data_IF_314963743476
#
_entry.id   IF_314963743476
#
_cell.length_a   1.000
_cell.length_b   1.000
_cell.length_c   1.000
_cell.angle_alpha   90.00
_cell.angle_beta   90.00
_cell.angle_gamma   90.00
#
_symmetry.space_group_name_H-M   'P 1'
#
loop_
_entity.id
_entity.type
_entity.pdbx_description
1 polymer ?
#
# COMPACT_ATOMS: atom_id res chain seq x y z
N UNK A 1 27.24 -40.25 -15.48
CA UNK A 1 26.97 -40.05 -17.08
C UNK A 1 26.34 -38.94 -17.56
N UNK A 2 25.51 -37.93 -16.88
CA UNK A 2 24.78 -36.74 -17.14
C UNK A 2 26.18 -35.73 -17.30
N UNK A 3 26.63 -35.50 -15.81
CA UNK A 3 27.58 -34.87 -15.15
C UNK A 3 28.79 -34.58 -16.50
N UNK A 4 29.41 -35.40 -17.03
CA UNK A 4 30.43 -36.01 -17.55
C UNK A 4 30.37 -35.44 -18.84
N UNK A 5 29.03 -35.88 -19.71
CA UNK A 5 29.14 -35.62 -20.96
C UNK A 5 28.63 -33.76 -20.83
N UNK A 6 27.85 -33.38 -19.66
CA UNK A 6 27.66 -31.83 -19.89
C UNK A 6 29.22 -30.76 -19.73
N UNK A 7 29.88 -31.71 -19.04
CA UNK A 7 31.16 -31.68 -18.98
C UNK A 7 32.39 -31.47 -20.27
N UNK A 8 32.40 -32.32 -20.73
CA UNK A 8 32.90 -32.60 -22.15
C UNK A 8 32.19 -31.45 -23.64
N UNK A 9 31.03 -31.20 -23.43
CA UNK A 9 30.27 -30.86 -24.00
C UNK A 9 29.35 -32.19 -25.09
N UNK A 10 29.65 -33.50 -24.96
CA UNK A 10 29.11 -34.52 -25.81
C UNK A 10 27.39 -34.62 -24.73
N UNK A 11 26.75 -33.50 -24.82
CA UNK A 11 25.13 -33.72 -24.23
C UNK A 11 24.26 -34.42 -25.30
N UNK A 12 23.35 -35.46 -24.57
CA UNK A 12 22.74 -35.65 -25.88
C UNK A 12 20.81 -35.67 -24.80
N UNK A 13 19.81 -35.54 -25.55
CA UNK A 13 18.71 -35.52 -24.95
C UNK A 13 18.09 -36.66 -23.57
N UNK A 14 18.57 -37.85 -24.43
CA UNK A 14 18.32 -39.20 -23.63
C UNK A 14 18.80 -39.27 -22.61
N UNK A 15 20.21 -38.63 -22.38
CA UNK A 15 21.09 -38.40 -21.00
C UNK A 15 19.94 -37.59 -19.84
N UNK A 16 19.64 -36.86 -20.32
CA UNK A 16 18.28 -36.12 -19.27
C UNK A 16 17.07 -36.81 -19.16
N UNK A 17 16.70 -37.96 -20.20
CA UNK A 17 15.35 -38.91 -19.60
C UNK A 17 15.76 -39.63 -18.99
N UNK A 18 17.17 -40.52 -19.54
CA UNK A 18 17.86 -41.77 -17.95
C UNK A 18 17.68 -41.22 -16.86
N UNK A 19 18.03 -39.90 -16.62
CA UNK A 19 18.08 -39.36 -15.69
C UNK A 19 16.91 -39.05 -14.93
N UNK A 20 15.92 -38.43 -15.52
CA UNK A 20 14.26 -37.90 -14.82
C UNK A 20 13.94 -39.83 -14.72
N UNK A 21 14.33 -40.77 -15.71
CA UNK A 21 13.56 -42.20 -15.32
C UNK A 21 14.02 -42.83 -13.72
N UNK A 22 15.37 -42.24 -13.48
CA UNK A 22 16.00 -42.39 -12.54
C UNK A 22 15.24 -41.81 -11.02
N UNK A 23 15.08 -40.90 -11.21
CA UNK A 23 14.80 -39.52 -10.28
C UNK A 23 13.02 -40.34 -9.83
N UNK A 24 12.35 -40.75 -11.22
CA UNK A 24 11.09 -41.02 -10.75
C UNK A 24 10.84 -42.79 -9.89
N UNK A 25 11.65 -42.97 -9.49
CA UNK A 25 11.96 -44.63 -9.08
C UNK A 25 12.39 -44.04 -7.75
N UNK A 26 13.11 -43.32 -7.69
CA UNK A 26 13.75 -43.02 -5.83
C UNK A 26 12.46 -41.84 -5.37
N UNK A 27 12.10 -41.26 -6.12
CA UNK A 27 10.84 -40.49 -5.79
C UNK A 27 9.56 -40.08 -5.96
N UNK A 28 8.39 -40.96 -5.38
CA UNK A 28 6.81 -40.44 -6.35
C UNK A 28 6.65 -39.37 -6.92
N UNK A 29 7.09 -38.28 -5.76
CA UNK A 29 6.97 -36.94 -5.69
C UNK A 29 7.11 -36.66 -7.30
N UNK A 30 8.55 -36.57 -8.10
CA UNK A 30 8.71 -35.91 -9.10
C UNK A 30 8.63 -37.41 -10.55
N UNK A 31 7.54 -38.24 -10.28
CA UNK A 31 7.54 -38.99 -11.02
C UNK A 31 6.45 -38.69 -12.52
N UNK A 32 5.72 -37.94 -12.38
CA UNK A 32 5.22 -36.66 -13.25
C UNK A 32 5.66 -36.06 -14.12
N UNK A 33 4.87 -35.11 -14.76
CA UNK A 33 5.45 -33.73 -15.68
C UNK A 33 4.89 -32.16 -14.91
N UNK A 34 4.56 -32.34 -14.00
CA UNK A 34 3.91 -31.35 -13.49
C UNK A 34 5.21 -30.06 -13.29
N UNK A 35 5.37 -28.93 -13.14
CA UNK A 35 6.01 -28.18 -12.75
C UNK A 35 6.47 -28.22 -11.06
N UNK A 36 7.95 -28.39 -10.56
CA UNK A 36 8.19 -28.45 -9.65
C UNK A 36 8.87 -27.59 -8.56
N UNK A 37 8.87 -27.12 -7.55
CA UNK A 37 9.54 -26.25 -7.29
C UNK A 37 11.27 -26.69 -7.31
N UNK A 38 12.21 -25.86 -7.64
CA UNK A 38 13.94 -26.56 -7.96
C UNK A 38 14.74 -27.24 -6.86
N UNK A 39 14.68 -25.86 -5.73
CA UNK A 39 14.86 -25.91 -4.13
C UNK A 39 14.83 -27.16 -3.64
N UNK A 40 13.24 -27.52 -3.55
CA UNK A 40 13.02 -28.43 -3.08
C UNK A 40 13.33 -30.33 -3.76
N UNK A 41 13.61 -30.06 -5.45
CA UNK A 41 14.45 -31.45 -6.02
C UNK A 41 15.74 -30.82 -5.68
N UNK A 42 16.69 -30.14 -5.83
CA UNK A 42 17.74 -30.03 -5.38
C UNK A 42 18.53 -30.36 -4.18
N UNK A 43 17.51 -30.53 -3.10
CA UNK A 43 17.57 -30.52 -1.16
C UNK A 43 17.87 -32.23 -1.86
N UNK A 44 16.32 -32.78 -2.22
CA UNK A 44 16.34 -33.74 -2.48
C UNK A 44 17.44 -35.14 -2.97
N UNK A 45 17.89 -34.35 -4.56
CA UNK A 45 18.86 -34.38 -5.21
C UNK A 45 20.55 -34.93 -4.12
N UNK A 46 20.31 -33.58 -3.54
CA UNK A 46 21.67 -33.54 -2.56
C UNK A 46 22.08 -34.61 -1.55
N UNK A 47 20.59 -34.69 -0.68
CA UNK A 47 20.60 -35.57 0.39
C UNK A 47 20.15 -37.30 -0.48
N UNK A 48 20.14 -37.30 -1.90
CA UNK A 48 20.03 -38.87 -1.97
C UNK A 48 21.35 -39.07 -2.56
N UNK A 49 22.34 -38.01 -3.03
CA UNK A 49 23.28 -37.94 -3.60
C UNK A 49 24.56 -38.62 -2.06
N UNK A 50 24.37 -37.76 -0.76
CA UNK A 50 24.65 -37.93 0.62
C UNK A 50 24.54 -39.47 0.53
N UNK A 51 23.75 -39.88 0.82
CA UNK A 51 23.30 -41.41 1.22
C UNK A 51 23.89 -42.46 0.70
N UNK A 52 23.94 -42.10 -1.00
CA UNK A 52 24.19 -43.41 -1.88
C UNK A 52 26.09 -43.27 -2.06
N UNK A 53 26.36 -42.15 -1.42
CA UNK A 53 28.24 -41.62 -1.28
C UNK A 53 28.58 -42.23 -0.04
N UNK A 54 27.66 -42.23 0.91
CA UNK A 54 27.73 -42.56 2.26
C UNK A 54 27.74 -44.07 3.03
N UNK A 55 27.07 -44.29 1.89
CA UNK A 55 26.40 -46.03 2.32
C UNK A 55 27.86 -47.12 1.58
N UNK A 56 28.64 -46.41 0.65
CA UNK A 56 29.60 -47.29 0.11
C UNK A 56 30.35 -47.43 1.34
N UNK A 57 30.52 -46.76 2.46
CA UNK A 57 31.86 -46.99 3.78
C UNK A 57 31.36 -47.97 4.66
N UNK A 58 31.56 -49.32 4.56
CA UNK A 58 31.09 -50.23 5.27
C UNK A 58 31.29 -50.09 7.19
N UNK A 59 31.36 -48.93 7.51
CA UNK A 59 31.95 -48.98 8.92
C UNK A 59 30.78 -48.43 9.52
N UNK A 60 29.44 -48.43 9.74
CA UNK A 60 28.31 -47.85 10.51
C UNK A 60 26.83 -48.70 10.71
N UNK A 61 27.16 -50.37 10.48
CA UNK A 61 26.44 -50.71 11.19
C UNK A 61 26.56 -51.51 12.21
N UNK A 62 25.93 -51.36 13.76
CA UNK A 62 26.16 -51.52 15.03
C UNK A 62 26.87 -50.66 15.77
N UNK A 63 26.27 -49.22 16.83
CA UNK A 63 26.52 -49.49 18.10
C UNK A 63 25.10 -48.78 18.31
N UNK A 64 23.97 -49.42 18.79
CA UNK A 64 22.91 -48.67 19.68
C UNK A 64 23.27 -48.15 21.13
N UNK A 65 22.70 -47.28 21.34
CA UNK A 65 23.21 -46.18 22.55
C UNK A 65 22.69 -47.32 24.23
N UNK A 66 23.94 -48.01 24.56
CA UNK A 66 23.57 -48.72 25.97
C UNK A 66 23.83 -47.30 26.95
N UNK A 67 22.72 -47.38 27.86
CA UNK A 67 22.61 -45.80 28.58
C UNK A 67 23.07 -46.15 30.06
N UNK A 68 24.27 -45.52 30.50
CA UNK A 68 24.16 -45.94 31.99
C UNK A 68 24.55 -44.97 32.80
N UNK A 69 24.23 -44.82 33.89
CA UNK A 69 24.04 -43.72 35.07
C UNK A 69 24.88 -43.08 35.19
N UNK A 70 25.56 -41.90 35.54
CA UNK A 70 25.74 -41.65 37.01
C UNK A 70 26.17 -39.86 36.95
N UNK A 71 26.25 -39.57 38.22
CA UNK A 71 26.14 -37.99 38.77
C UNK A 71 26.29 -36.93 38.25
N UNK A 72 25.74 -35.49 39.01
CA UNK A 72 25.84 -34.33 38.60
C UNK A 72 26.89 -33.48 39.40
N UNK A 73 27.62 -32.86 38.79
CA UNK A 73 28.56 -31.96 39.00
C UNK A 73 28.89 -30.71 38.19
N UNK A 74 28.75 -29.20 38.89
CA UNK A 74 28.75 -27.86 38.17
C UNK A 74 30.66 -27.93 37.66
N UNK A 75 30.73 -27.27 36.57
CA UNK A 75 31.96 -26.36 36.34
C UNK A 75 31.91 -25.93 34.43
N UNK A 76 32.00 -24.92 34.49
CA UNK A 76 31.95 -23.94 33.82
C UNK A 76 33.04 -24.26 31.87
N UNK A 77 32.86 -25.32 31.08
CA UNK A 77 33.77 -25.25 30.16
C UNK A 77 32.87 -25.20 28.87
N UNK A 78 33.23 -24.67 27.74
CA UNK A 78 32.52 -24.37 26.94
C UNK A 78 32.24 -25.62 26.50
N UNK A 79 30.95 -26.01 25.61
CA UNK A 79 30.61 -27.19 24.56
C UNK A 79 32.05 -27.59 23.87
N UNK A 80 32.66 -28.85 23.97
CA UNK A 80 33.79 -29.19 22.83
C UNK A 80 32.62 -29.53 22.00
N UNK A 81 32.27 -29.20 20.71
CA UNK A 81 31.70 -30.00 19.55
C UNK A 81 32.70 -31.66 19.52
N UNK A 82 31.39 -32.55 19.63
CA UNK A 82 31.66 -33.44 19.64
C UNK A 82 32.50 -33.91 18.69
N UNK A 83 33.30 -34.92 18.97
CA UNK A 83 34.82 -35.06 17.97
C UNK A 83 34.32 -36.21 17.68
N UNK A 84 33.32 -36.44 16.34
CA UNK A 84 33.62 -37.41 15.97
C UNK A 84 34.35 -37.42 15.13
N UNK A 85 34.90 -39.11 15.00
CA UNK A 85 36.07 -39.44 14.29
C UNK A 85 36.35 -38.82 12.79
N UNK A 86 37.62 -37.98 12.87
CA UNK A 86 38.29 -37.91 11.64
C UNK A 86 37.84 -39.29 10.41
N UNK A 87 37.23 -39.06 9.46
CA UNK A 87 37.21 -40.14 9.15
C UNK A 87 35.39 -40.11 8.30
N UNK A 88 35.79 -39.59 6.69
CA UNK A 88 35.00 -39.41 6.07
C UNK A 88 34.93 -38.46 5.14
N UNK A 89 35.98 -39.16 3.77
CA UNK A 89 36.32 -37.61 2.38
C UNK A 89 35.05 -38.31 1.75
N UNK A 90 33.78 -37.96 1.83
CA UNK A 90 32.78 -37.78 1.40
C UNK A 90 33.01 -36.11 0.67
N UNK A 91 32.45 -36.24 -0.67
CA UNK A 91 32.73 -34.40 -1.68
C UNK A 91 32.43 -33.07 -0.84
N UNK A 92 31.51 -33.78 0.00
CA UNK A 92 30.75 -33.13 1.00
C UNK A 92 31.75 -32.37 2.09
N UNK A 93 32.54 -32.87 2.73
CA UNK A 93 33.77 -33.14 4.01
C UNK A 93 34.37 -31.29 3.40
N UNK A 94 34.89 -30.98 2.14
CA UNK A 94 35.69 -30.23 1.80
C UNK A 94 34.98 -28.83 2.23
N UNK A 95 33.82 -28.60 2.12
CA UNK A 95 33.15 -27.27 2.56
C UNK A 95 32.42 -27.78 4.09
N UNK A 96 32.96 -27.29 5.14
CA UNK A 96 32.60 -27.40 6.38
C UNK A 96 31.07 -26.36 6.01
N UNK A 97 30.17 -27.67 6.94
CA UNK A 97 28.68 -27.28 6.81
C UNK A 97 28.79 -25.70 7.55
N UNK A 98 28.05 -24.37 7.39
CA UNK A 98 28.33 -23.46 8.31
C UNK A 98 27.27 -23.70 9.32
N UNK A 99 27.39 -23.26 9.97
CA UNK A 99 26.58 -23.83 11.55
C UNK A 99 26.15 -22.40 12.38
N UNK A 100 24.53 -22.46 11.94
CA UNK A 100 24.20 -21.56 12.83
C UNK A 100 23.29 -21.81 13.89
N UNK A 101 23.07 -20.79 14.71
CA UNK A 101 22.54 -21.03 15.81
C UNK A 101 21.27 -20.28 16.07
N UNK A 102 20.49 -21.53 15.92
CA UNK A 102 18.81 -21.03 15.98
C UNK A 102 18.66 -21.08 17.64
N UNK A 103 18.05 -20.05 18.29
CA UNK A 103 17.47 -19.86 19.61
C UNK A 103 16.07 -19.42 19.65
N UNK A 104 14.95 -20.70 20.22
CA UNK A 104 13.78 -20.23 20.78
C UNK A 104 13.53 -20.27 22.13
N UNK A 105 13.26 -19.82 22.50
CA UNK A 105 12.32 -18.95 23.75
C UNK A 105 10.78 -19.36 23.62
N UNK A 106 10.63 -19.98 24.69
CA UNK A 106 9.33 -20.85 24.62
C UNK A 106 8.20 -19.49 25.50
N UNK A 107 6.91 -19.30 24.71
CA UNK A 107 6.25 -18.63 25.56
C UNK A 107 5.85 -18.30 26.71
N UNK A 108 5.46 -19.61 27.11
CA UNK A 108 5.03 -20.23 28.60
C UNK A 108 5.98 -20.51 29.55
N UNK A 109 6.89 -20.81 29.27
CA UNK A 109 7.92 -21.40 30.60
C UNK A 109 9.32 -20.26 30.23
N UNK A 110 9.48 -19.57 29.11
CA UNK A 110 10.51 -18.50 29.25
C UNK A 110 11.81 -19.06 29.05
N UNK A 111 11.81 -20.42 28.61
CA UNK A 111 13.39 -21.30 28.89
C UNK A 111 13.71 -21.50 26.88
N UNK A 112 15.11 -20.61 27.15
CA UNK A 112 16.10 -20.76 25.93
C UNK A 112 16.38 -21.78 25.93
N UNK A 113 16.23 -22.08 24.33
CA UNK A 113 16.86 -23.58 23.62
C UNK A 113 17.62 -23.00 22.60
N UNK A 114 18.83 -23.46 22.40
CA UNK A 114 19.55 -23.29 21.32
C UNK A 114 20.28 -24.32 20.93
N UNK A 115 19.88 -24.21 18.91
CA UNK A 115 20.16 -25.82 18.35
C UNK A 115 21.25 -25.13 17.64
N UNK A 116 22.30 -25.51 17.23
CA UNK A 116 23.05 -25.70 16.47
C UNK A 116 23.43 -27.05 15.13
N UNK A 117 22.53 -26.43 14.17
CA UNK A 117 22.04 -27.16 13.27
C UNK A 117 23.29 -27.18 12.22
N UNK A 118 23.83 -27.94 11.36
CA UNK A 118 24.29 -27.53 10.08
C UNK A 118 23.24 -27.49 8.56
N UNK A 119 23.14 -26.67 8.22
CA UNK A 119 22.26 -26.13 7.49
C UNK A 119 23.31 -26.09 5.59
N UNK A 120 21.98 -26.55 4.97
CA UNK A 120 22.89 -26.64 2.93
C UNK A 120 22.46 -25.25 2.61
N UNK A 121 21.22 -24.75 2.60
CA UNK A 121 20.83 -23.57 1.85
C UNK A 121 20.48 -22.44 2.90
N UNK A 122 20.52 -21.06 2.86
CA UNK A 122 19.65 -19.98 3.77
C UNK A 122 18.81 -19.64 2.59
N UNK A 123 17.14 -19.57 3.11
CA UNK A 123 16.07 -19.05 2.56
C UNK A 123 15.92 -17.71 2.78
N UNK A 124 16.44 -16.69 2.12
CA UNK A 124 16.27 -15.36 1.96
C UNK A 124 14.71 -14.49 1.77
N UNK A 125 14.26 -14.17 2.69
CA UNK A 125 12.65 -13.17 2.28
C UNK A 125 13.34 -11.87 1.35
N UNK A 126 12.63 -11.89 -0.09
CA UNK A 126 12.64 -10.58 -1.34
C UNK A 126 12.45 -9.61 0.13
N UNK A 127 12.77 -8.53 0.18
CA UNK A 127 12.64 -7.19 0.58
C UNK A 127 10.93 -6.65 -0.82
N UNK A 128 10.08 -6.31 -0.36
CA UNK A 128 9.22 -5.77 -1.21
C UNK A 128 8.63 -4.61 -0.68
N UNK A 129 8.33 -4.26 -2.31
CA UNK A 129 8.34 -2.34 -1.94
C UNK A 129 6.91 -2.06 -1.12
N UNK A 130 7.37 -1.28 -0.13
CA UNK A 130 6.34 -1.08 1.40
C UNK A 130 5.39 0.67 0.74
N UNK A 131 5.96 0.83 -0.11
CA UNK A 131 5.28 2.24 -1.19
C UNK A 131 3.97 2.20 -2.03
N UNK A 132 3.31 2.84 -2.56
CA UNK A 132 2.29 2.60 -3.33
C UNK A 132 2.48 4.46 -4.14
N UNK A 133 2.57 4.79 -5.34
CA UNK A 133 2.67 5.93 -5.84
C UNK A 133 1.33 6.82 -5.72
N UNK A 134 1.20 7.48 -5.37
CA UNK A 134 -0.02 8.20 -5.64
C UNK A 134 0.07 9.66 -5.75
N UNK A 135 -1.21 10.34 -6.75
CA UNK A 135 -1.33 11.45 -7.41
C UNK A 135 -1.98 11.94 -6.68
N UNK A 136 -2.24 13.02 -5.84
CA UNK A 136 -2.87 13.87 -5.18
C UNK A 136 -2.75 15.25 -5.71
N UNK A 137 -3.89 16.00 -6.15
CA UNK A 137 -4.26 17.26 -6.60
C UNK A 137 -4.38 18.03 -5.32
N UNK A 138 -3.58 19.00 -4.71
CA UNK A 138 -3.00 20.08 -4.21
C UNK A 138 -3.61 21.41 -4.81
N UNK A 139 -4.81 22.00 -3.65
CA UNK A 139 -5.30 23.02 -4.02
C UNK A 139 -4.77 24.52 -2.98
N UNK A 140 -3.59 24.97 -3.73
CA UNK A 140 -3.31 26.43 -3.06
C UNK A 140 -4.00 27.87 -3.21
N UNK A 141 -4.26 28.23 -2.01
CA UNK A 141 -4.93 29.33 -1.73
C UNK A 141 -3.76 30.56 -2.10
N UNK A 142 -3.56 30.86 -3.05
CA UNK A 142 -2.54 31.96 -3.27
C UNK A 142 -3.39 32.81 -3.80
N UNK A 143 -3.17 34.21 -4.62
CA UNK A 143 -3.99 35.46 -5.61
C UNK A 143 -4.45 35.20 -6.19
N UNK A 144 -4.39 33.87 -7.21
CA UNK A 144 -4.83 32.99 -8.15
C UNK A 144 -5.05 31.93 -7.03
N UNK A 145 -6.07 30.87 -7.80
CA UNK A 145 -6.14 29.55 -7.33
C UNK A 145 -4.78 28.65 -8.14
N UNK A 146 -3.95 27.52 -7.58
CA UNK A 146 -3.33 26.81 -8.04
C UNK A 146 -3.87 26.04 -8.04
N UNK A 147 -3.62 25.10 -9.02
CA UNK A 147 -3.72 23.55 -9.03
C UNK A 147 -2.51 22.78 -9.22
N UNK A 148 -1.97 21.79 -8.56
CA UNK A 148 -0.62 21.04 -8.65
C UNK A 148 -0.92 19.78 -7.95
N UNK A 149 -0.56 19.09 -9.40
CA UNK A 149 -0.92 17.54 -9.03
C UNK A 149 0.63 16.80 -8.33
N UNK A 150 0.73 16.38 -7.00
CA UNK A 150 1.88 15.90 -6.42
C UNK A 150 2.26 14.49 -6.62
N UNK A 151 3.36 13.54 -6.43
CA UNK A 151 3.50 12.06 -6.74
C UNK A 151 3.77 11.83 -5.80
N UNK A 152 3.47 10.93 -4.56
CA UNK A 152 3.55 10.64 -3.55
C UNK A 152 3.79 9.27 -3.31
N UNK A 153 4.90 8.72 -2.88
CA UNK A 153 5.08 7.83 -1.79
C UNK A 153 4.92 7.24 -0.95
N UNK A 154 3.39 6.67 -0.88
CA UNK A 154 2.41 6.46 0.29
C UNK A 154 2.73 4.86 0.57
N UNK A 155 3.15 4.93 2.59
CA UNK A 155 3.59 3.34 3.20
C UNK A 155 2.21 2.43 2.62
N UNK A 156 2.17 1.31 2.31
CA UNK A 156 1.17 0.73 2.09
C UNK A 156 0.07 0.73 3.06
N UNK A 157 0.39 0.36 4.59
CA UNK A 157 -0.10 0.21 5.51
C UNK A 157 -0.03 1.66 6.33
N UNK A 158 -0.31 2.81 5.91
CA UNK A 158 -0.18 3.85 6.63
C UNK A 158 -1.12 4.50 6.36
N UNK A 159 -1.34 5.53 7.59
CA UNK A 159 -3.07 5.90 7.85
C UNK A 159 -2.97 7.65 6.73
N UNK A 160 -4.40 8.05 6.75
CA UNK A 160 -4.79 9.02 5.94
C UNK A 160 -3.77 10.57 6.66
N UNK A 161 -3.73 10.08 7.84
CA UNK A 161 -2.90 10.98 9.00
C UNK A 161 -1.17 10.97 8.34
N UNK A 162 -0.75 9.85 7.62
CA UNK A 162 0.43 10.15 7.45
C UNK A 162 0.61 10.79 6.04
N UNK A 163 -0.53 10.20 4.68
CA UNK A 163 -0.85 11.18 4.03
C UNK A 163 -0.82 12.51 3.57
N UNK A 164 -1.90 13.06 5.10
CA UNK A 164 -1.70 14.46 5.04
C UNK A 164 -0.70 15.25 5.60
N UNK A 165 0.46 14.66 6.46
CA UNK A 165 1.49 15.04 6.90
C UNK A 165 2.38 15.25 5.62
N UNK A 166 2.75 13.89 4.65
CA UNK A 166 3.30 14.14 3.06
C UNK A 166 2.67 14.75 2.20
N UNK A 167 1.49 14.90 2.02
CA UNK A 167 1.25 16.32 1.42
C UNK A 167 1.50 17.32 2.02
N UNK A 168 1.22 18.01 2.93
CA UNK A 168 1.92 19.35 4.04
C UNK A 168 2.84 19.35 3.57
N UNK A 169 4.19 18.48 3.89
CA UNK A 169 5.58 18.22 3.18
C UNK A 169 6.05 18.85 1.70
N UNK A 170 4.54 18.11 1.11
CA UNK A 170 5.50 18.21 -0.67
C UNK A 170 5.16 19.92 -0.86
N UNK A 171 3.26 20.39 -0.52
CA UNK A 171 2.74 21.46 -0.97
C UNK A 171 3.83 22.97 -0.05
N UNK A 172 4.46 22.51 0.99
CA UNK A 172 5.35 23.57 2.29
C UNK A 172 4.12 24.12 2.89
N UNK A 173 2.89 23.89 3.04
CA UNK A 173 1.83 23.88 3.57
C UNK A 173 1.97 23.45 5.34
N UNK A 174 1.22 24.06 6.22
CA UNK A 174 1.35 23.41 7.54
C UNK A 174 0.49 22.04 7.80
N UNK A 175 0.88 21.29 8.24
CA UNK A 175 -0.17 20.00 8.32
C UNK A 175 -1.66 20.49 8.23
N UNK A 176 -2.16 21.51 9.17
CA UNK A 176 -3.40 21.83 9.50
C UNK A 176 -4.41 22.36 8.58
N UNK A 177 -3.66 22.45 7.28
CA UNK A 177 -4.81 23.19 5.96
C UNK A 177 -4.78 21.81 5.21
N UNK A 178 -4.23 20.96 5.10
CA UNK A 178 -4.25 19.94 4.20
C UNK A 178 -5.92 19.34 4.34
N UNK A 179 -6.60 20.19 2.83
CA UNK A 179 -7.67 19.03 2.73
C UNK A 179 -7.26 18.18 1.53
N UNK A 180 -8.32 16.94 1.51
CA UNK A 180 -7.68 15.74 0.74
C UNK A 180 -9.11 15.34 -0.14
N UNK A 181 -9.21 15.75 -1.65
CA UNK A 181 -10.61 15.27 -2.07
C UNK A 181 -10.70 13.46 -2.64
N UNK A 182 -11.86 13.13 -2.10
CA UNK A 182 -11.81 12.08 -2.86
C UNK A 182 -12.29 12.08 -4.07
N UNK A 183 -11.90 11.35 -4.86
CA UNK A 183 -12.81 11.30 -6.43
C UNK A 183 -14.26 10.78 -5.97
N UNK A 184 -14.57 11.24 -7.00
CA UNK A 184 -16.55 10.65 -6.80
C UNK A 184 -16.27 8.91 -7.33
N UNK A 185 -17.25 8.54 -6.52
CA UNK A 185 -17.90 7.16 -7.27
C UNK A 185 -18.44 7.37 -8.20
N UNK A 186 -17.81 6.76 -9.11
CA UNK A 186 -18.65 6.85 -10.54
C UNK A 186 -17.44 6.88 -11.90
N UNK A 187 -16.17 6.95 -11.87
CA UNK A 187 -15.63 6.51 -13.34
C UNK A 187 -15.41 4.82 -13.16
N UNK A 188 -15.75 4.16 -14.59
CA UNK A 188 -15.27 2.67 -14.85
C UNK A 188 -13.53 2.92 -14.52
N UNK A 189 -13.24 1.63 -13.31
CA UNK A 189 -11.69 0.96 -13.84
C UNK A 189 -10.86 1.28 -15.12
N UNK A 190 -10.30 2.21 -15.71
CA UNK A 190 -9.63 2.15 -16.65
C UNK A 190 -8.05 2.09 -16.28
N UNK A 191 -7.91 0.22 -15.83
CA UNK A 191 -6.98 0.22 -16.43
C UNK A 191 -6.62 -1.73 -16.33
N UNK A 192 -7.05 -2.58 -16.92
CA UNK A 192 -6.92 -4.20 -16.64
C UNK A 192 -5.09 -4.29 -16.93
N UNK A 193 -4.56 -4.54 -15.77
CA UNK A 193 -3.15 -5.45 -16.36
C UNK A 193 -3.02 -6.23 -14.94
N UNK A 194 -3.82 -7.55 -15.54
CA UNK A 194 -3.31 -9.02 -15.09
C UNK A 194 -2.84 -9.79 -14.00
N UNK A 195 -3.24 -10.28 -13.55
CA UNK A 195 -3.83 -11.55 -13.09
C UNK A 195 -4.30 -11.42 -11.80
N UNK A 196 -5.54 -12.41 -10.96
CA UNK A 196 -5.92 -12.38 -9.85
C UNK A 196 -5.26 -13.48 -9.13
N UNK A 197 -4.81 -12.64 -7.79
CA UNK A 197 -4.81 -13.17 -6.50
C UNK A 197 -5.38 -13.40 -5.72
N UNK A 198 -6.29 -14.36 -5.19
CA UNK A 198 -7.15 -14.13 -4.54
C UNK A 198 -6.47 -14.08 -3.33
N UNK A 199 -7.34 -12.95 -3.00
CA UNK A 199 -6.88 -11.82 -1.64
C UNK A 199 -7.91 -12.62 -0.61
N UNK A 200 -7.93 -13.74 0.43
CA UNK A 200 -8.42 -13.51 1.51
C UNK A 200 -8.97 -12.56 2.27
N UNK A 201 -10.92 -12.75 2.33
CA UNK A 201 -11.70 -12.21 3.05
C UNK A 201 -11.21 -11.61 4.36
N UNK A 202 -10.27 -10.54 4.34
CA UNK A 202 -9.91 -9.37 5.82
C UNK A 202 -11.52 -8.86 5.55
N UNK A 203 -11.71 -8.05 7.24
CA UNK A 203 -12.80 -7.38 7.56
C UNK A 203 -12.41 -5.95 7.22
N UNK A 204 -14.08 -5.65 6.54
CA UNK A 204 -13.96 -4.31 6.26
C UNK A 204 -13.63 -3.38 7.19
N UNK A 205 -12.71 -2.39 6.88
CA UNK A 205 -12.21 -1.48 7.86
C UNK A 205 -13.46 -0.30 8.17
N UNK A 206 -14.11 -0.89 9.25
CA UNK A 206 -14.96 -0.16 10.16
C UNK A 206 -14.30 1.30 10.73
N UNK A 207 -15.00 2.28 10.45
CA UNK A 207 -14.37 3.68 11.10
C UNK A 207 -14.43 3.09 12.86
N UNK A 208 -13.34 3.05 12.98
CA UNK A 208 -13.02 2.85 14.94
C UNK A 208 -13.24 4.42 15.29
N UNK A 209 -14.63 4.23 16.34
CA UNK A 209 -14.81 4.91 17.17
C UNK A 209 -13.66 5.73 17.92
N UNK A 210 -12.86 6.41 18.07
CA UNK A 210 -12.26 7.37 19.01
C UNK A 210 -12.76 8.67 19.18
N UNK A 211 -13.70 8.86 20.47
CA UNK A 211 -14.35 10.15 20.81
C UNK A 211 -12.86 11.05 21.26
N UNK A 212 -12.34 11.63 20.81
CA UNK A 212 -11.54 12.58 21.52
C UNK A 212 -11.95 14.22 21.21
N UNK A 213 -13.12 13.89 22.37
CA UNK A 213 -13.04 15.77 22.69
C UNK A 213 -11.95 16.79 22.71
N UNK A 214 -11.76 17.96 22.61
CA UNK A 214 -11.09 18.86 23.03
C UNK A 214 -9.96 19.29 21.74
N UNK A 215 -10.12 19.54 20.98
CA UNK A 215 -9.19 20.17 20.20
C UNK A 215 -9.61 21.09 19.11
N UNK A 216 -11.40 22.38 19.74
CA UNK A 216 -12.11 23.01 19.22
C UNK A 216 -11.32 24.50 19.17
N UNK A 217 -10.30 24.69 17.83
CA UNK A 217 -9.77 25.72 17.75
C UNK A 217 -11.26 26.43 17.04
N UNK A 218 -12.11 27.08 17.72
CA UNK A 218 -12.81 27.77 17.64
C UNK A 218 -12.07 29.12 16.94
N UNK A 219 -12.25 29.45 15.92
CA UNK A 219 -12.09 30.45 14.86
C UNK A 219 -12.49 31.51 15.10
N UNK A 220 -11.99 32.68 16.07
CA UNK A 220 -12.82 33.97 16.49
C UNK A 220 -14.05 34.78 15.06
N UNK A 221 -14.97 34.55 14.63
CA UNK A 221 -15.78 34.92 13.87
C UNK A 221 -16.91 34.44 13.34
N UNK A 222 -17.23 32.77 13.76
CA UNK A 222 -18.17 32.04 13.43
C UNK A 222 -17.83 31.40 11.49
N UNK A 223 -17.17 31.71 10.92
CA UNK A 223 -16.58 31.50 9.57
C UNK A 223 -16.86 30.08 9.65
N UNK A 224 -16.91 29.16 8.22
CA UNK A 224 -16.93 27.86 8.08
C UNK A 224 -16.24 27.63 6.57
N UNK A 225 -15.32 26.62 6.63
CA UNK A 225 -14.56 26.32 5.32
C UNK A 225 -15.24 25.30 4.56
N UNK A 226 -15.96 25.98 2.93
CA UNK A 226 -16.84 25.45 2.35
C UNK A 226 -15.81 24.80 1.36
N UNK A 227 -15.94 23.59 0.78
CA UNK A 227 -15.33 23.09 -0.54
C UNK A 227 -16.21 22.39 -1.34
N UNK A 228 -16.25 23.27 -2.35
CA UNK A 228 -17.30 23.26 -3.61
C UNK A 228 -16.46 22.55 -5.23
N UNK A 229 -17.42 21.49 -5.48
CA UNK A 229 -17.19 21.04 -7.28
C UNK A 229 -18.43 21.71 -7.89
N UNK A 230 -18.01 21.78 -8.92
CA UNK A 230 -19.19 22.06 -10.29
C UNK A 230 -19.26 21.10 -11.27
N UNK A 231 -20.70 20.64 -11.18
CA UNK A 231 -21.26 19.44 -11.49
C UNK A 231 -22.14 19.87 -12.77
N UNK A 232 -22.12 19.29 -13.94
CA UNK A 232 -23.25 19.54 -14.93
C UNK A 232 -24.16 18.39 -15.28
N UNK A 233 -25.28 18.28 -15.31
CA UNK A 233 -26.00 16.96 -15.64
C UNK A 233 -27.47 16.84 -14.47
N UNK A 234 -28.11 15.94 -14.78
CA UNK A 234 -29.15 15.80 -14.30
C UNK A 234 -29.39 14.02 -13.41
N UNK A 235 -29.86 13.86 -12.72
CA UNK A 235 -29.73 12.62 -11.75
C UNK A 235 -28.30 11.57 -11.85
N UNK A 236 -28.59 10.32 -12.41
CA UNK A 236 -26.95 9.59 -12.33
C UNK A 236 -26.24 10.10 -12.84
N UNK A 237 -26.29 11.19 -14.06
CA UNK A 237 -24.96 11.59 -15.31
C UNK A 237 -24.30 13.08 -14.60
N UNK A 238 -24.34 13.15 -13.19
CA UNK A 238 -23.38 14.14 -13.03
C UNK A 238 -22.46 14.36 -13.15
N UNK A 239 -21.95 14.88 -14.01
CA UNK A 239 -20.58 15.34 -15.23
C UNK A 239 -19.78 16.14 -13.93
N UNK A 240 -18.01 16.37 -13.56
CA UNK A 240 -17.40 17.30 -13.05
C UNK A 240 -17.09 18.39 -13.99
N UNK A 241 -17.02 19.31 -13.75
CA UNK A 241 -15.76 20.62 -14.62
C UNK A 241 -15.53 21.55 -13.91
N UNK A 242 -14.07 21.93 -14.47
CA UNK A 242 -13.64 22.92 -13.65
C UNK A 242 -12.82 22.41 -12.12
N UNK A 243 -12.14 23.53 -11.54
CA UNK A 243 -11.59 23.44 -10.48
C UNK A 243 -12.51 23.14 -9.30
N UNK A 244 -12.24 22.82 -8.28
CA UNK A 244 -12.78 22.24 -7.26
C UNK A 244 -12.75 24.04 -6.83
N UNK A 245 -13.35 24.52 -5.26
CA UNK A 245 -13.56 26.04 -5.11
C UNK A 245 -13.23 25.59 -3.75
N UNK A 246 -12.05 26.61 -2.77
CA UNK A 246 -12.33 27.02 -1.12
C UNK A 246 -13.07 27.73 -0.73
N UNK A 247 -14.08 27.54 -0.12
CA UNK A 247 -14.39 29.34 -0.03
C UNK A 247 -14.51 29.19 1.57
N UNK A 248 -14.44 30.82 2.63
CA UNK A 248 -14.38 31.00 3.71
C UNK A 248 -15.15 31.46 4.16
N UNK A 249 -16.56 31.15 4.66
CA UNK A 249 -17.83 32.14 4.61
C UNK A 249 -18.68 32.14 6.28
N UNK A 250 -19.22 33.26 6.35
CA UNK A 250 -20.21 32.99 7.66
C UNK A 250 -21.21 32.11 7.28
N UNK A 251 -21.46 31.98 8.35
CA UNK A 251 -23.15 31.56 8.55
C UNK A 251 -24.22 32.14 8.36
N UNK A 252 -24.02 32.86 8.64
CA UNK A 252 -24.86 34.06 8.51
C UNK A 252 -25.21 34.92 7.18
N UNK A 253 -24.25 34.59 6.41
CA UNK A 253 -24.23 34.57 4.85
C UNK A 253 -25.73 34.70 4.00
N UNK A 254 -26.29 35.32 3.18
CA UNK A 254 -27.27 35.16 2.76
C UNK A 254 -27.04 34.40 1.60
N UNK A 255 -28.18 33.72 0.75
CA UNK A 255 -28.08 33.23 -0.77
C UNK A 255 -27.47 33.99 -1.67
N UNK A 256 -27.31 35.33 -1.87
CA UNK A 256 -27.04 35.68 -2.85
C UNK A 256 -25.84 36.30 -2.61
N UNK A 257 -25.56 36.62 -1.43
CA UNK A 257 -23.66 36.61 -1.29
C UNK A 257 -23.14 35.56 -1.22
N UNK A 258 -23.67 34.45 -0.87
CA UNK A 258 -22.78 33.07 -1.14
C UNK A 258 -22.71 32.98 -2.55
N UNK A 259 -24.18 32.84 -3.42
CA UNK A 259 -24.10 33.03 -4.92
C UNK A 259 -22.76 33.94 -5.75
N UNK A 260 -22.79 35.19 -5.21
CA UNK A 260 -21.67 36.03 -5.25
C UNK A 260 -20.31 35.75 -5.02
N UNK A 261 -20.25 35.13 -4.13
CA UNK A 261 -18.68 34.86 -3.43
C UNK A 261 -18.74 33.69 -3.96
N UNK A 262 -18.97 32.75 -4.56
CA UNK A 262 -18.89 31.38 -5.68
C UNK A 262 -18.51 31.90 -7.17
N UNK A 263 -19.48 32.86 -7.73
CA UNK A 263 -19.55 33.65 -9.09
C UNK A 263 -17.86 33.81 -8.77
N UNK A 264 -17.37 34.88 -7.90
CA UNK A 264 -16.33 35.87 -7.67
C UNK A 264 -15.06 34.94 -7.70
N UNK A 265 -14.93 33.82 -7.38
CA UNK A 265 -14.35 32.84 -7.40
C UNK A 265 -13.81 32.03 -8.69
N UNK A 266 -15.04 31.85 -8.86
CA UNK A 266 -15.45 31.56 -10.58
C UNK A 266 -14.65 32.48 -11.93
N UNK A 267 -14.66 33.88 -11.66
CA UNK A 267 -14.28 35.18 -12.70
C UNK A 267 -12.96 34.84 -13.67
N UNK A 268 -12.31 33.73 -12.88
CA UNK A 268 -10.81 33.66 -14.11
C UNK A 268 -11.04 32.55 -14.93
N UNK A 269 -12.53 32.17 -14.49
CA UNK A 269 -12.77 30.45 -15.81
C UNK A 269 -14.24 30.97 -16.21
N UNK A 270 -14.80 31.97 -16.27
CA UNK A 270 -15.50 32.33 -16.74
C UNK A 270 -15.87 33.31 -18.22
N UNK A 271 -16.49 32.85 -18.79
CA UNK A 271 -16.30 33.08 -20.42
C UNK A 271 -17.24 34.56 -20.88
N UNK A 272 -17.74 34.91 -19.94
CA UNK A 272 -18.76 36.11 -20.49
C UNK A 272 -19.76 36.67 -19.27
N UNK A 273 -20.18 37.77 -19.18
CA UNK A 273 -20.72 38.37 -18.20
C UNK A 273 -21.61 38.05 -17.76
N UNK A 274 -22.14 37.39 -16.28
CA UNK A 274 -22.98 37.01 -15.47
C UNK A 274 -24.46 37.99 -15.35
N UNK A 275 -25.05 38.10 -16.42
CA UNK A 275 -26.13 38.70 -16.75
C UNK A 275 -27.12 38.65 -15.44
N UNK A 276 -27.48 39.54 -14.82
CA UNK A 276 -28.49 38.76 -13.41
C UNK A 276 -29.64 38.52 -14.51
N UNK A 277 -30.34 37.70 -15.16
CA UNK A 277 -31.24 37.41 -15.27
C UNK A 277 -32.53 36.86 -14.62
N UNK A 278 -32.84 37.74 -13.97
CA UNK A 278 -33.76 37.60 -13.04
C UNK A 278 -33.98 37.32 -11.19
N UNK A 279 -34.57 37.24 -10.68
CA UNK A 279 -34.84 36.96 -9.27
C UNK A 279 -34.59 35.27 -8.84
N UNK A 280 -33.91 34.66 -10.06
CA UNK A 280 -33.82 33.05 -10.09
C UNK A 280 -31.77 32.73 -9.54
N UNK A 281 -31.95 31.78 -8.56
CA UNK A 281 -31.16 31.01 -8.70
C UNK A 281 -30.33 30.54 -9.97
N UNK A 282 -28.93 30.76 -10.00
CA UNK A 282 -28.35 30.22 -11.34
C UNK A 282 -27.32 28.83 -11.26
N UNK A 283 -27.69 28.24 -9.84
CA UNK A 283 -26.96 27.00 -9.46
C UNK A 283 -27.66 26.49 -8.68
N UNK A 284 -27.76 24.99 -8.09
CA UNK A 284 -28.27 24.30 -7.19
C UNK A 284 -27.24 24.34 -6.42
N UNK A 285 -27.22 24.45 -4.88
CA UNK A 285 -25.94 24.07 -4.21
C UNK A 285 -26.74 22.37 -3.21
N UNK A 286 -26.25 21.50 -3.33
CA UNK A 286 -26.25 19.97 -2.57
C UNK A 286 -24.63 19.91 -1.50
N UNK A 287 -25.57 19.23 -0.34
CA UNK A 287 -24.79 18.78 0.62
C UNK A 287 -23.74 17.58 -0.33
N UNK A 288 -22.72 16.86 -0.28
CA UNK A 288 -22.12 15.90 -0.50
C UNK A 288 -21.66 15.24 0.49
N UNK A 289 -22.03 13.82 0.11
CA UNK A 289 -21.77 12.99 1.41
C UNK A 289 -22.76 12.41 2.18
N UNK A 290 -23.54 13.12 2.21
CA UNK A 290 -24.84 12.65 3.61
C UNK A 290 -25.61 11.15 2.68
N UNK A 291 -26.13 10.48 3.49
CA UNK A 291 -26.97 9.45 2.82
C UNK A 291 -28.34 9.78 2.41
N UNK A 292 -28.53 9.29 1.38
CA UNK A 292 -29.91 9.81 0.50
C UNK A 292 -30.90 9.61 1.80
N UNK A 293 -32.10 10.82 1.52
CA UNK A 293 -31.62 11.66 0.17
C UNK A 293 -31.08 13.23 0.16
N UNK A 294 -30.37 13.25 -0.66
CA UNK A 294 -29.27 14.47 -0.92
C UNK A 294 -30.27 15.73 -0.85
N UNK A 295 -29.47 16.33 0.58
CA UNK A 295 -29.92 17.66 1.10
C UNK A 295 -29.98 18.55 0.00
N UNK A 296 -30.50 19.52 -0.55
CA UNK A 296 -30.34 20.87 -0.97
C UNK A 296 -30.42 22.28 -0.30
N UNK A 297 -29.50 23.17 -0.65
CA UNK A 297 -29.56 23.96 0.00
C UNK A 297 -30.64 24.78 -0.77
N UNK A 298 -31.95 25.84 0.20
CA UNK A 298 -32.64 26.05 -0.88
C UNK A 298 -32.53 27.96 -0.59
N UNK A 299 -32.88 28.20 -1.91
CA UNK A 299 -32.71 29.95 -2.51
C UNK A 299 -33.23 30.67 -1.89
N UNK A 300 -34.77 30.57 -1.10
CA UNK A 300 -35.63 30.88 -0.29
C UNK A 300 -34.95 30.87 1.11
N UNK A 301 -34.16 30.42 1.75
CA UNK A 301 -33.69 30.49 2.72
C UNK A 301 -32.85 31.53 3.20
N UNK A 302 -33.04 32.45 3.94
CA UNK A 302 -32.40 33.63 4.33
C UNK A 302 -30.97 32.86 4.79
N UNK A 303 -30.32 31.99 5.32
CA UNK A 303 -29.26 32.02 5.89
C UNK A 303 -28.99 30.24 5.86
N UNK A 304 -28.99 29.97 4.13
CA UNK A 304 -28.53 28.39 3.83
C UNK A 304 -27.68 27.67 4.91
N UNK A 305 -26.34 28.30 5.29
CA UNK A 305 -25.28 27.90 5.88
C UNK A 305 -25.39 27.60 7.49
N UNK A 306 -26.84 27.75 7.76
CA UNK A 306 -27.23 27.28 8.83
C UNK A 306 -28.21 26.66 8.96
N UNK A 307 -28.49 25.65 7.91
CA UNK A 307 -28.99 24.68 8.05
C UNK A 307 -28.89 23.44 8.79
N UNK A 308 -29.79 22.96 9.32
CA UNK A 308 -29.15 21.89 10.54
C UNK A 308 -28.88 20.69 9.80
N UNK A 309 -28.45 20.56 8.57
CA UNK A 309 -27.77 19.47 7.50
C UNK A 309 -26.12 19.13 7.49
N UNK A 310 -25.77 21.14 7.53
CA UNK A 310 -24.77 21.85 7.76
C UNK A 310 -24.07 21.12 9.03
N UNK A 311 -24.87 21.36 9.83
CA UNK A 311 -24.35 21.20 11.44
C UNK A 311 -23.68 19.65 11.93
N UNK A 312 -24.96 18.88 11.05
CA UNK A 312 -24.29 17.50 11.43
C UNK A 312 -23.30 17.18 10.45
N UNK A 313 -22.96 17.42 8.72
CA UNK A 313 -21.82 17.55 8.32
C UNK A 313 -20.71 17.78 9.03
N UNK A 314 -20.94 18.82 9.59
CA UNK A 314 -19.14 19.95 10.52
C UNK A 314 -19.23 18.42 11.83
N UNK A 315 -20.04 18.21 12.26
CA UNK A 315 -19.67 17.19 13.40
C UNK A 315 -19.40 15.84 12.56
N UNK A 316 -19.39 14.91 11.46
CA UNK A 316 -19.44 14.35 10.56
C UNK A 316 -17.59 14.26 10.23
N UNK A 317 -16.93 15.75 10.11
CA UNK A 317 -15.60 15.96 9.38
C UNK A 317 -14.75 15.27 10.44
N UNK A 318 -14.03 14.31 9.72
CA UNK A 318 -13.68 13.60 10.59
C UNK A 318 -11.50 13.85 11.08
N UNK A 319 -11.58 13.42 12.02
CA UNK A 319 -10.58 13.97 12.94
C UNK A 319 -9.26 14.19 11.90
N UNK A 320 -8.55 15.08 12.22
CA UNK A 320 -7.21 15.21 12.06
C UNK A 320 -7.29 16.57 10.17
N UNK A 321 -8.10 17.63 9.73
CA UNK A 321 -8.03 18.34 9.24
C UNK A 321 -9.23 19.52 9.71
N UNK A 322 -8.99 20.65 8.90
CA UNK A 322 -10.23 22.04 9.41
C UNK A 322 -11.52 21.42 9.45
N UNK A 323 -12.40 21.95 10.17
CA UNK A 323 -14.03 21.43 10.38
C UNK A 323 -14.27 22.01 8.48
N UNK A 324 -14.62 21.09 7.95
CA UNK A 324 -15.40 21.59 6.47
C UNK A 324 -16.19 21.11 5.86
N UNK A 325 -17.01 21.76 5.07
CA UNK A 325 -18.28 21.07 4.57
C UNK A 325 -18.04 20.82 2.85
N UNK A 326 -18.48 19.68 2.56
CA UNK A 326 -18.32 19.68 1.02
C UNK A 326 -19.73 20.03 0.17
N UNK A 327 -19.50 20.74 -0.65
CA UNK A 327 -20.96 21.05 -1.26
C UNK A 327 -20.38 20.72 -3.18
N UNK A 328 -21.82 20.37 -3.65
CA UNK A 328 -21.63 20.47 -4.93
C UNK A 328 -22.58 21.42 -5.56
N UNK A 329 -21.92 22.30 -6.31
CA UNK A 329 -22.62 23.11 -7.44
C UNK A 329 -23.15 22.86 -8.49
N UNK A 330 -24.46 22.04 -8.75
CA UNK A 330 -24.93 22.12 -9.61
C UNK A 330 -25.40 23.22 -11.24
N UNK A 331 -24.99 22.76 -12.04
CA UNK A 331 -25.34 23.80 -13.37
C UNK A 331 -26.23 23.18 -14.15
N UNK A 332 -26.98 23.71 -14.35
CA UNK A 332 -27.79 23.11 -15.86
C UNK A 332 -26.94 23.30 -17.02
N UNK A 333 -26.92 22.36 -18.30
CA UNK A 333 -26.11 22.22 -19.62
C UNK A 333 -26.08 23.81 -20.35
N UNK A 334 -27.50 24.23 -20.34
CA UNK A 334 -27.24 25.37 -21.23
C UNK A 334 -26.91 26.63 -20.35
N UNK A 335 -26.78 26.33 -18.87
CA UNK A 335 -26.18 28.08 -18.03
C UNK A 335 -23.97 27.46 -18.65
N UNK A 336 -24.40 26.18 -18.08
CA UNK A 336 -22.64 25.95 -18.26
C UNK A 336 -22.18 25.98 -19.30
N UNK A 337 -22.63 25.95 -20.63
CA UNK A 337 -22.26 25.87 -21.66
C UNK A 337 -21.93 27.63 -22.40
N UNK A 338 -23.06 28.80 -21.52
CA UNK A 338 -23.01 29.81 -21.62
C UNK A 338 -21.87 30.42 -21.09
N UNK A 339 -22.10 29.92 -19.74
CA UNK A 339 -20.70 30.82 -18.78
C UNK A 339 -19.45 30.03 -19.12
N UNK A 340 -18.86 28.68 -18.90
CA UNK A 340 -18.12 27.86 -19.21
C UNK A 340 -17.28 27.35 -20.57
N UNK A 341 -18.67 27.52 -21.17
CA UNK A 341 -18.38 26.59 -22.60
C UNK A 341 -17.52 24.98 -22.54
N UNK A 342 -16.49 24.99 -23.56
CA UNK A 342 -16.20 23.44 -23.12
C UNK A 342 -15.46 23.16 -21.97
N UNK A 343 -15.16 23.68 -21.13
CA UNK A 343 -14.46 23.22 -19.82
C UNK A 343 -14.80 22.04 -19.69
N UNK A 344 -13.97 21.13 -19.13
CA UNK A 344 -13.89 20.13 -19.23
C UNK A 344 -12.85 19.50 -17.51
N UNK A 345 -12.77 18.72 -16.97
CA UNK A 345 -11.78 18.23 -15.91
C UNK A 345 -10.83 19.28 -15.76
N UNK A 346 -10.71 20.06 -15.03
CA UNK A 346 -9.81 20.87 -15.00
C UNK A 346 -8.23 20.40 -15.35
N UNK A 347 -7.45 20.70 -16.31
CA UNK A 347 -6.22 19.84 -16.37
C UNK A 347 -4.90 20.86 -15.34
N UNK A 348 -4.88 19.76 -14.39
CA UNK A 348 -4.09 19.94 -13.41
C UNK A 348 -2.82 19.89 -13.62
N UNK A 349 -1.65 20.50 -13.59
CA UNK A 349 -0.24 20.36 -14.06
C UNK A 349 0.16 19.63 -12.88
N UNK A 350 1.14 19.14 -13.42
CA UNK A 350 1.85 17.38 -12.60
C UNK A 350 3.10 18.22 -12.24
N UNK A 351 3.28 17.99 -11.33
CA UNK A 351 4.88 18.03 -10.70
C UNK A 351 5.71 17.29 -10.84
N UNK A 352 7.23 17.91 -10.74
CA UNK A 352 7.93 16.75 -10.84
C UNK A 352 8.16 15.91 -9.98
N UNK A 353 7.66 15.49 -9.25
CA UNK A 353 7.33 14.67 -7.99
C UNK A 353 6.31 13.31 -8.66
N UNK A 354 5.48 14.04 -9.62
CA UNK A 354 4.68 12.86 -10.00
C UNK A 354 5.56 12.16 -11.07
N UNK A 355 6.23 12.58 -11.90
CA UNK A 355 7.27 12.17 -13.64
C UNK A 355 8.25 10.93 -11.99
N UNK A 356 8.66 11.62 -11.15
CA UNK A 356 10.18 11.13 -10.15
C UNK A 356 9.23 10.02 -9.56
N UNK A 357 7.89 9.50 -9.33
CA UNK A 357 7.36 8.62 -8.39
C UNK A 357 7.09 7.77 -9.90
N UNK A 358 6.30 8.28 -10.63
CA UNK A 358 5.94 7.25 -11.87
C UNK A 358 7.37 6.29 -12.21
N UNK A 359 8.62 6.91 -12.61
CA UNK A 359 9.41 6.07 -12.70
C UNK A 359 10.11 5.42 -11.65
N UNK A 360 10.06 5.93 -10.37
CA UNK A 360 10.08 4.85 -9.60
C UNK A 360 9.72 3.53 -9.38
N UNK A 361 8.49 3.59 -9.23
CA UNK A 361 7.25 2.24 -9.04
C UNK A 361 7.09 2.01 -10.32
N UNK A 362 7.53 2.75 -11.86
CA UNK A 362 7.56 1.90 -13.23
C UNK A 362 8.98 0.65 -13.21
N UNK A 363 10.04 1.33 -12.56
CA UNK A 363 11.01 0.09 -12.42
C UNK A 363 10.64 -0.97 -11.68
N UNK A 364 11.20 -2.21 -12.41
CA UNK A 364 11.29 -3.53 -11.42
C UNK A 364 12.08 -2.84 -10.16
N UNK A 365 10.88 -3.73 -8.89
CA UNK A 365 11.73 -3.66 -8.27
C UNK A 365 13.11 -4.81 -7.72
N UNK A 366 14.25 -4.00 -7.88
CA UNK A 366 15.56 -4.45 -7.37
C UNK A 366 15.77 -4.80 -5.69
N UNK A 367 16.39 -5.58 -5.38
CA UNK A 367 16.62 -5.64 -4.29
C UNK A 367 18.65 -6.38 -4.01
N UNK A 368 18.90 -6.03 -3.38
CA UNK A 368 20.32 -6.74 -3.26
C UNK A 368 20.30 -8.27 -2.49
N UNK A 369 21.29 -9.04 -2.36
CA UNK A 369 21.41 -9.87 -1.71
C UNK A 369 21.53 -9.30 -0.22
N UNK A 370 22.27 -8.20 0.18
CA UNK A 370 22.35 -7.63 1.15
C UNK A 370 21.32 -6.91 2.16
N UNK A 371 20.57 -6.63 1.66
CA UNK A 371 19.25 -6.02 1.96
C UNK A 371 18.28 -7.18 2.45
N UNK A 372 17.97 -8.69 1.27
CA UNK A 372 17.56 -10.10 1.80
C UNK A 372 18.01 -10.46 3.54
N UNK A 373 19.37 -10.14 3.38
CA UNK A 373 20.00 -10.98 4.70
C UNK A 373 19.62 -9.91 6.00
N UNK A 374 19.67 -8.43 5.34
CA UNK A 374 19.21 -7.31 6.47
C UNK A 374 17.92 -7.85 7.23
N UNK A 375 16.79 -8.22 6.01
CA UNK A 375 15.82 -8.40 6.73
C UNK A 375 15.61 -10.02 7.06
N UNK A 376 16.65 -10.90 7.01
CA UNK A 376 16.71 -11.76 7.17
C UNK A 376 16.73 -11.71 9.24
N UNK A 377 18.08 -11.71 8.80
CA UNK A 377 18.48 -11.50 10.64
C UNK A 377 17.71 -10.18 11.36
N UNK A 378 17.01 -9.29 10.65
CA UNK A 378 15.97 -9.08 11.63
C UNK A 378 15.34 -9.22 12.20
N UNK A 379 14.62 -10.24 11.52
CA UNK A 379 13.55 -11.21 12.02
C UNK A 379 14.07 -11.99 13.32
N UNK A 380 15.34 -12.66 13.17
CA UNK A 380 15.55 -13.53 14.00
C UNK A 380 16.24 -12.63 15.42
N UNK A 381 16.22 -11.59 15.85
CA UNK A 381 15.99 -11.05 16.84
C UNK A 381 14.81 -10.52 17.62
N UNK A 382 14.16 -10.89 17.10
CA UNK A 382 12.32 -10.44 17.76
C UNK A 382 12.10 -11.74 19.15
#
# INVERSE_FOLDING_TARGET
ALIRALWTRDYSPQLSAEFKNIVSKHSSQFRGNAQHDALEFLLWLLDRMHEDLGAASPAQQSRGPTQVGGPPCGGRRPPQAPSSPVGRASCRATSRPSTGQSSLTCPHCLKQSNTFDPFLCISLPIPLRQTRALNVTLVLQCERWRFVRVGLAVPLLGTVADLRAMVAREGRIPPEQSLSFPRPSGCPRSLPTSPAVPRPEGPRLLPSTALSSDCLHRAPGGRILLLLCNTVGTGPQLTRFGPPLVLREERSVSWEQLQQNILAQLRGVLRGEVLPQGTGALFRIRLAGGSVPCTYLSPQDPRPLCHPAIDRALQLSGAGGPPHIRLTVEWDMSTKERLFGSIQEEVVQDAESVRRQQQAHGQQHSCTLDECFQLYTKEEQV
#
